data_IF_945512381594
#
_entry.id   IF_945512381594
#
_cell.length_a   1.000
_cell.length_b   1.000
_cell.length_c   1.000
_cell.angle_alpha   90.00
_cell.angle_beta   90.00
_cell.angle_gamma   90.00
#
_symmetry.space_group_name_H-M   'P 1'
#
loop_
_entity.id
_entity.type
_entity.pdbx_description
1 polymer ?
#
# COMPACT_ATOMS: atom_id res chain seq x y z
N UNK A 1 -7.41 -56.00 -11.53
CA UNK A 1 -6.70 -54.68 -11.71
C UNK A 1 -8.55 -53.78 -11.78
N UNK A 2 -8.92 -52.62 -11.14
CA UNK A 2 -7.86 -51.72 -11.24
C UNK A 2 -8.65 -51.08 -9.51
N UNK A 3 -7.79 -51.27 -8.70
CA UNK A 3 -8.54 -50.50 -7.42
C UNK A 3 -7.61 -49.06 -7.81
N UNK A 4 -7.67 -47.79 -7.65
CA UNK A 4 -7.28 -46.44 -7.77
C UNK A 4 -8.16 -45.21 -8.26
N UNK A 5 -9.00 -45.54 -8.82
CA UNK A 5 -9.95 -44.23 -9.11
C UNK A 5 -10.63 -43.40 -8.06
N UNK A 6 -10.43 -43.32 -6.97
CA UNK A 6 -10.93 -42.69 -6.01
C UNK A 6 -10.52 -41.55 -4.81
N UNK A 7 -8.79 -41.38 -5.45
CA UNK A 7 -7.92 -40.53 -4.71
C UNK A 7 -7.30 -39.27 -5.83
N UNK A 8 -8.56 -39.08 -6.90
CA UNK A 8 -8.16 -37.91 -8.00
C UNK A 8 -8.96 -36.91 -7.69
N UNK A 9 -10.42 -36.87 -6.91
CA UNK A 9 -11.00 -35.85 -6.82
C UNK A 9 -10.95 -34.98 -4.73
N UNK A 10 -10.11 -35.20 -4.77
CA UNK A 10 -9.18 -34.45 -3.40
C UNK A 10 -8.24 -33.40 -4.11
N UNK A 11 -7.48 -33.01 -5.19
CA UNK A 11 -6.94 -32.36 -5.26
C UNK A 11 -7.06 -31.08 -5.84
N UNK A 12 -8.23 -30.42 -5.97
CA UNK A 12 -9.16 -29.40 -6.26
C UNK A 12 -9.76 -28.82 -5.18
N UNK A 13 -9.53 -29.00 -4.08
CA UNK A 13 -9.72 -28.06 -2.89
C UNK A 13 -8.89 -26.97 -2.94
N UNK A 14 -8.65 -25.90 -3.81
CA UNK A 14 -7.72 -24.86 -3.96
C UNK A 14 -7.68 -24.35 -2.05
N UNK A 15 -6.67 -24.45 -2.06
CA UNK A 15 -6.38 -23.65 -0.75
C UNK A 15 -7.16 -22.33 -0.70
N UNK A 16 -8.35 -21.72 0.19
CA UNK A 16 -8.97 -20.70 0.22
C UNK A 16 -8.38 -19.29 0.65
N UNK A 17 -7.05 -19.62 1.18
CA UNK A 17 -6.13 -18.33 1.43
C UNK A 17 -5.33 -18.65 0.48
N UNK A 18 -4.80 -19.59 -0.40
CA UNK A 18 -4.19 -19.57 -1.45
C UNK A 18 -4.89 -18.73 -2.78
N UNK A 19 -5.94 -18.65 -3.28
CA UNK A 19 -7.38 -18.00 -3.89
C UNK A 19 -7.42 -16.49 -2.98
N UNK A 20 -7.64 -16.35 -2.01
CA UNK A 20 -7.35 -14.95 -1.35
C UNK A 20 -6.28 -14.67 -1.94
N UNK A 21 -5.23 -14.87 -1.47
CA UNK A 21 -3.65 -14.31 -1.70
C UNK A 21 -3.07 -14.32 -3.70
N UNK A 22 -3.98 -15.06 -4.50
CA UNK A 22 -3.90 -15.06 -5.64
C UNK A 22 -4.66 -13.90 -6.67
N UNK A 23 -6.15 -13.47 -5.49
CA UNK A 23 -6.76 -12.45 -5.66
C UNK A 23 -6.24 -11.16 -5.29
N UNK A 24 -5.87 -11.29 -4.20
CA UNK A 24 -4.51 -9.94 -3.47
C UNK A 24 -3.58 -9.73 -4.69
N UNK A 25 -2.49 -10.48 -4.92
CA UNK A 25 -2.00 -10.29 -5.92
C UNK A 25 -2.74 -9.56 -7.33
N UNK A 26 -3.64 -10.49 -8.12
CA UNK A 26 -4.24 -9.75 -9.25
C UNK A 26 -4.94 -7.83 -8.65
N UNK A 27 -5.05 -7.92 -7.36
CA UNK A 27 -5.79 -6.71 -7.19
C UNK A 27 -4.27 -5.62 -7.62
N UNK A 28 -3.31 -6.23 -6.63
CA UNK A 28 -1.85 -4.95 -6.76
C UNK A 28 -1.68 -5.18 -7.61
N UNK A 29 -1.48 -5.62 -9.25
CA UNK A 29 -1.07 -5.79 -9.94
C UNK A 29 -1.97 -4.89 -11.11
N UNK A 30 -3.40 -4.62 -10.73
CA UNK A 30 -4.26 -3.52 -11.17
C UNK A 30 -4.42 -2.25 -10.80
N UNK A 31 -4.04 -2.31 -9.42
CA UNK A 31 -3.60 -1.11 -9.04
C UNK A 31 -2.29 -0.54 -9.50
N UNK A 32 -1.48 -1.05 -9.95
CA UNK A 32 -0.14 -0.55 -10.17
C UNK A 32 -0.31 0.13 -11.83
N UNK A 33 -1.25 -1.20 -12.62
CA UNK A 33 -1.90 -0.67 -13.82
C UNK A 33 -2.62 0.70 -14.34
N UNK A 34 -3.49 0.55 -13.30
CA UNK A 34 -4.40 1.56 -12.90
C UNK A 34 -3.15 3.20 -13.24
N UNK A 35 -2.26 3.24 -11.70
CA UNK A 35 -1.66 4.25 -11.19
C UNK A 35 -0.77 4.70 -12.42
N UNK A 36 -0.29 4.13 -13.46
CA UNK A 36 0.50 4.42 -14.68
C UNK A 36 -0.48 4.88 -15.58
N UNK A 37 -1.39 3.95 -15.73
CA UNK A 37 -2.53 4.47 -16.82
C UNK A 37 -2.70 6.20 -16.18
N UNK A 38 -3.16 6.28 -14.64
CA UNK A 38 -3.42 7.81 -14.27
C UNK A 38 -2.81 8.79 -14.81
N UNK A 39 -1.27 8.22 -14.17
CA UNK A 39 -0.01 9.10 -14.21
C UNK A 39 -0.07 10.47 -15.93
N UNK A 40 -0.35 9.70 -16.80
CA UNK A 40 -0.61 10.25 -18.28
C UNK A 40 -1.53 11.39 -17.80
N UNK A 41 -3.01 10.73 -17.52
CA UNK A 41 -3.85 11.62 -17.24
C UNK A 41 -3.64 12.91 -16.48
N UNK A 42 -3.22 12.54 -15.23
CA UNK A 42 -2.82 13.34 -14.52
C UNK A 42 -1.31 14.47 -14.52
N UNK A 43 -1.04 14.24 -15.68
CA UNK A 43 -0.01 15.21 -16.43
C UNK A 43 -0.69 15.75 -17.16
N UNK A 44 -1.33 15.21 -17.41
CA UNK A 44 -2.36 16.00 -18.86
C UNK A 44 -2.84 17.35 -18.51
N UNK A 45 -3.83 16.80 -17.30
CA UNK A 45 -4.16 17.93 -16.27
C UNK A 45 -3.09 18.96 -16.00
N UNK A 46 -1.81 19.00 -15.14
CA UNK A 46 -0.60 19.45 -15.00
C UNK A 46 -0.37 20.71 -15.95
N UNK A 47 -0.52 19.82 -17.41
CA UNK A 47 0.62 20.29 -18.61
C UNK A 47 -0.60 21.70 -18.60
N UNK A 48 -1.77 21.42 -18.70
CA UNK A 48 -2.69 22.12 -19.01
C UNK A 48 -2.74 23.16 -18.05
N UNK A 49 -2.93 23.01 -16.69
CA UNK A 49 -2.24 24.04 -15.64
C UNK A 49 -1.58 25.32 -15.93
N UNK A 50 -0.38 24.54 -16.16
CA UNK A 50 0.56 25.11 -16.60
C UNK A 50 0.92 26.10 -17.52
N UNK A 51 0.24 25.76 -18.73
CA UNK A 51 -0.48 26.29 -19.73
C UNK A 51 -1.22 27.86 -19.62
N UNK A 52 -2.24 27.43 -18.66
CA UNK A 52 -3.15 27.91 -18.33
C UNK A 52 -1.83 29.29 -17.16
N UNK A 53 -1.41 28.96 -16.28
CA UNK A 53 -0.84 29.75 -15.44
C UNK A 53 0.00 30.73 -16.41
N UNK A 54 0.46 30.03 -17.44
CA UNK A 54 1.53 31.21 -18.05
C UNK A 54 1.08 32.45 -18.84
N UNK A 55 -0.30 31.49 -19.91
CA UNK A 55 -1.42 32.55 -20.14
C UNK A 55 -1.99 33.58 -19.68
N UNK A 56 -1.93 33.39 -18.05
CA UNK A 56 -2.23 34.49 -16.81
C UNK A 56 -1.46 35.38 -16.94
N UNK A 57 -0.10 34.80 -16.07
CA UNK A 57 0.87 36.08 -16.32
C UNK A 57 1.04 36.57 -17.25
N UNK A 58 0.83 35.77 -18.54
CA UNK A 58 1.50 36.75 -19.75
C UNK A 58 0.16 37.81 -19.98
N UNK A 59 -1.15 37.93 -19.40
CA UNK A 59 -2.03 38.50 -19.31
C UNK A 59 -1.48 39.89 -18.51
N UNK A 60 -1.36 39.27 -17.19
CA UNK A 60 -1.20 40.17 -15.94
C UNK A 60 0.35 41.58 -16.58
N UNK A 61 1.14 40.62 -17.34
CA UNK A 61 2.60 41.22 -17.85
C UNK A 61 1.93 42.47 -18.62
N UNK A 62 1.11 41.98 -19.36
CA UNK A 62 0.70 43.42 -20.25
C UNK A 62 0.11 44.19 -20.05
N UNK A 63 -0.97 43.98 -19.05
CA UNK A 63 -1.87 44.74 -17.99
C UNK A 63 -1.05 45.68 -17.70
N UNK A 64 0.31 45.91 -17.12
CA UNK A 64 1.10 46.22 -16.33
C UNK A 64 1.51 47.28 -17.72
N UNK A 65 2.20 46.96 -18.82
CA UNK A 65 2.90 47.21 -20.02
C UNK A 65 1.47 48.32 -20.46
N UNK A 66 0.37 48.44 -19.93
CA UNK A 66 -0.52 48.71 -20.78
C UNK A 66 -0.88 50.31 -20.21
N UNK A 67 -0.85 49.77 -18.57
CA UNK A 67 -0.76 50.82 -17.69
C UNK A 67 0.61 51.68 -18.00
N UNK A 68 1.64 51.64 -17.94
CA UNK A 68 2.89 51.90 -17.87
C UNK A 68 2.59 53.57 -18.92
N UNK A 69 2.66 52.58 -20.46
CA UNK A 69 2.18 53.32 -21.34
C UNK A 69 0.87 54.51 -21.80
N UNK A 70 0.25 54.08 -21.12
CA UNK A 70 -0.83 55.27 -20.96
C UNK A 70 -0.56 56.51 -19.41
N UNK A 71 0.53 55.65 -18.87
CA UNK A 71 1.24 56.86 -17.67
C UNK A 71 2.16 57.67 -18.55
N UNK A 72 2.41 57.27 -19.25
CA UNK A 72 3.49 58.09 -20.29
C UNK A 72 2.92 58.71 -21.85
N UNK A 73 1.47 58.45 -21.73
CA UNK A 73 0.37 59.26 -22.70
C UNK A 73 0.77 59.05 -23.59
N UNK A 74 1.62 57.54 -23.64
CA UNK A 74 1.73 56.24 -25.02
C UNK A 74 0.75 55.77 -25.70
N UNK A 75 -0.51 56.37 -26.06
CA UNK A 75 -1.66 56.05 -26.72
C UNK A 75 -1.18 54.61 -27.63
N UNK A 76 -0.42 54.60 -28.47
CA UNK A 76 -0.23 53.76 -29.78
C UNK A 76 -0.13 52.85 -29.09
N UNK A 77 1.13 52.63 -28.25
CA UNK A 77 2.19 51.55 -27.55
C UNK A 77 1.44 50.76 -26.34
N UNK A 78 0.27 51.31 -25.89
CA UNK A 78 -0.91 50.86 -24.56
C UNK A 78 -1.88 50.10 -25.58
N UNK A 79 -2.13 50.72 -26.81
CA UNK A 79 -3.35 49.88 -27.90
C UNK A 79 -2.47 48.47 -28.35
N UNK A 80 -1.21 48.24 -28.64
CA UNK A 80 -0.57 46.97 -28.85
C UNK A 80 -0.72 46.16 -28.07
N UNK A 81 0.08 46.53 -26.66
CA UNK A 81 0.45 46.15 -25.24
C UNK A 81 -1.34 45.42 -24.68
N UNK A 82 -2.35 46.30 -25.18
CA UNK A 82 -3.67 45.54 -25.02
C UNK A 82 -4.41 44.51 -25.96
N UNK A 83 -4.04 44.94 -26.84
CA UNK A 83 -4.11 43.84 -28.13
C UNK A 83 -3.75 42.37 -27.76
N UNK A 84 -2.62 42.41 -27.38
CA UNK A 84 -1.86 41.16 -26.86
C UNK A 84 -2.15 40.73 -25.44
N UNK A 85 -2.53 41.61 -24.54
CA UNK A 85 -3.45 41.15 -23.10
C UNK A 85 -4.77 40.36 -23.67
N UNK A 86 -5.31 41.11 -24.48
CA UNK A 86 -6.49 40.23 -24.98
C UNK A 86 -6.11 38.95 -25.47
N UNK A 87 -5.13 39.11 -26.54
CA UNK A 87 -5.29 37.76 -26.81
C UNK A 87 -4.58 36.46 -26.33
N UNK A 88 -3.85 36.84 -25.10
CA UNK A 88 -3.60 36.31 -23.33
C UNK A 88 -4.89 35.69 -22.63
N UNK A 89 -5.44 36.52 -22.39
CA UNK A 89 -6.79 36.79 -21.87
C UNK A 89 -7.99 35.41 -22.90
N UNK A 90 -8.03 35.90 -24.11
CA UNK A 90 -8.80 34.52 -24.49
C UNK A 90 -7.99 33.04 -24.76
N UNK A 91 -6.72 33.26 -24.36
CA UNK A 91 -6.22 31.92 -24.49
C UNK A 91 -6.26 31.23 -23.20
N UNK A 92 -6.38 32.09 -21.83
CA UNK A 92 -6.48 31.79 -20.74
C UNK A 92 -7.65 31.12 -20.42
N UNK A 93 -9.07 31.76 -20.77
CA UNK A 93 -10.64 31.60 -20.95
C UNK A 93 -10.28 30.12 -21.50
N UNK A 94 -10.32 29.90 -22.87
CA UNK A 94 -9.98 28.87 -23.34
C UNK A 94 -9.06 27.42 -22.72
N UNK A 95 -7.75 27.70 -22.30
CA UNK A 95 -7.37 26.67 -21.22
C UNK A 95 -7.78 26.33 -20.21
N UNK A 96 -8.76 27.37 -19.18
CA UNK A 96 -9.16 26.96 -18.07
C UNK A 96 -10.60 26.23 -18.33
N UNK A 97 -11.02 26.50 -19.35
CA UNK A 97 -12.60 25.71 -19.76
C UNK A 97 -11.50 23.54 -19.63
N UNK A 98 -10.96 23.84 -20.67
CA UNK A 98 -10.27 22.39 -20.48
C UNK A 98 -9.67 22.01 -19.63
N UNK A 99 -9.13 22.81 -18.81
CA UNK A 99 -8.95 22.46 -16.92
C UNK A 99 -9.74 22.11 -16.09
N UNK A 100 -11.06 22.86 -16.22
CA UNK A 100 -12.03 22.06 -15.47
C UNK A 100 -12.61 20.84 -15.86
N UNK A 101 -12.53 20.19 -16.95
CA UNK A 101 -12.86 19.15 -17.68
C UNK A 101 -12.11 18.05 -17.54
N UNK A 102 -10.59 18.46 -17.87
CA UNK A 102 -9.74 17.66 -17.10
C UNK A 102 -9.28 17.62 -16.11
N UNK A 103 -9.19 18.32 -14.76
CA UNK A 103 -9.11 18.43 -13.03
C UNK A 103 -10.45 17.21 -13.10
N UNK A 104 -11.59 17.59 -13.28
CA UNK A 104 -12.77 16.37 -12.87
C UNK A 104 -12.55 15.13 -13.49
N UNK A 105 -11.88 14.91 -14.54
CA UNK A 105 -11.81 13.30 -14.83
C UNK A 105 -10.67 13.23 -13.97
N UNK A 106 -9.63 13.48 -13.84
CA UNK A 106 -8.25 13.58 -13.21
C UNK A 106 -8.84 13.33 -11.27
N UNK A 107 -9.85 14.17 -10.78
CA UNK A 107 -10.68 13.55 -9.45
C UNK A 107 -10.82 12.52 -9.21
N UNK A 108 -11.86 12.05 -10.24
CA UNK A 108 -12.81 10.84 -10.73
C UNK A 108 -11.77 9.77 -10.53
N UNK A 109 -10.36 10.01 -10.86
CA UNK A 109 -9.52 8.59 -11.19
C UNK A 109 -8.71 8.88 -9.59
N UNK A 110 -8.44 9.48 -9.38
CA UNK A 110 -7.73 9.93 -8.05
C UNK A 110 -8.23 9.05 -6.91
N UNK A 111 -10.12 9.17 -6.90
CA UNK A 111 -10.86 8.95 -6.02
C UNK A 111 -10.94 7.18 -6.26
N UNK A 112 -11.25 6.99 -7.64
CA UNK A 112 -10.94 5.34 -7.74
C UNK A 112 -10.11 4.59 -7.65
N UNK A 113 -8.63 5.22 -7.83
CA UNK A 113 -7.04 4.86 -6.78
C UNK A 113 -7.41 4.47 -5.68
N UNK A 114 -7.63 5.86 -4.84
CA UNK A 114 -8.21 5.49 -3.55
C UNK A 114 -9.26 4.28 -2.77
N UNK A 115 -10.45 4.43 -3.81
CA UNK A 115 -11.29 3.26 -3.71
C UNK A 115 -10.43 1.77 -3.67
N UNK A 116 -9.94 1.74 -4.75
CA UNK A 116 -8.79 0.24 -4.85
C UNK A 116 -8.34 -0.31 -4.29
N UNK A 117 -6.80 1.16 -3.11
CA UNK A 117 -6.27 1.15 -2.13
C UNK A 117 -7.32 0.37 -0.43
N UNK A 118 -7.92 1.26 -0.87
CA UNK A 118 -9.06 0.51 0.54
C UNK A 118 -9.58 -0.86 0.13
N UNK A 119 -9.69 -0.93 -0.77
CA UNK A 119 -10.14 -2.50 -1.48
C UNK A 119 -9.27 -3.48 -0.93
N UNK A 120 -7.91 -3.37 -1.61
CA UNK A 120 -6.98 -4.39 -1.59
C UNK A 120 -6.34 -4.29 0.41
N UNK A 121 -6.51 -2.90 1.34
CA UNK A 121 -6.23 -3.30 2.38
C UNK A 121 -7.19 -4.29 3.23
N UNK A 122 -8.69 -4.16 2.81
CA UNK A 122 -9.96 -4.35 3.58
C UNK A 122 -9.68 -6.13 2.79
N UNK A 123 -9.57 -6.45 1.90
CA UNK A 123 -9.13 -7.81 1.56
C UNK A 123 -8.12 -8.58 1.93
N UNK A 124 -7.06 -7.86 2.21
CA UNK A 124 -5.27 -8.20 3.26
C UNK A 124 -6.04 -8.44 4.53
N UNK A 125 -6.61 -7.52 5.43
CA UNK A 125 -7.17 -7.95 6.69
C UNK A 125 -8.02 -9.30 6.31
N UNK A 126 -9.51 -8.96 5.62
CA UNK A 126 -9.90 -10.32 5.41
C UNK A 126 -8.89 -11.75 5.42
N UNK A 127 -8.23 -11.79 4.28
CA UNK A 127 -7.41 -12.57 4.06
C UNK A 127 -6.93 -13.40 5.65
N UNK A 128 -6.26 -12.13 6.22
CA UNK A 128 -5.29 -12.89 7.61
C UNK A 128 -6.24 -13.18 8.51
N UNK A 129 -7.71 -12.54 8.59
CA UNK A 129 -8.43 -13.40 9.50
C UNK A 129 -8.86 -14.46 9.38
N UNK A 130 -9.18 -15.06 7.51
CA UNK A 130 -9.30 -15.99 7.21
C UNK A 130 -8.45 -17.37 7.28
N UNK A 131 -7.14 -16.87 7.17
CA UNK A 131 -5.97 -17.65 7.32
C UNK A 131 -5.90 -18.01 8.83
N UNK A 132 -6.14 -16.92 9.79
CA UNK A 132 -6.35 -18.03 11.68
C UNK A 132 -7.21 -18.82 11.79
N UNK A 133 -8.29 -18.53 11.07
CA UNK A 133 -9.76 -18.98 11.30
C UNK A 133 -9.62 -20.50 10.54
N UNK A 134 -9.07 -20.52 8.93
CA UNK A 134 -8.40 -21.81 8.70
C UNK A 134 -7.13 -22.84 9.38
N UNK A 135 -6.64 -22.42 9.67
CA UNK A 135 -5.84 -22.89 10.82
C UNK A 135 -6.14 -22.96 12.08
N UNK A 136 -6.88 -22.67 12.75
CA UNK A 136 -7.65 -23.14 14.21
C UNK A 136 -8.78 -24.12 14.10
N UNK A 137 -9.59 -24.05 12.70
CA UNK A 137 -9.97 -25.72 12.18
C UNK A 137 -9.50 -26.64 11.48
N UNK A 138 -8.45 -26.44 10.89
CA UNK A 138 -7.59 -27.60 10.65
C UNK A 138 -6.79 -28.55 11.80
N UNK A 139 -6.39 -27.68 12.60
CA UNK A 139 -5.89 -28.03 13.95
C UNK A 139 -6.98 -28.95 14.74
N UNK A 140 -8.01 -28.19 15.04
CA UNK A 140 -9.42 -28.78 15.37
C UNK A 140 -9.85 -29.86 15.09
N UNK A 141 -10.30 -30.63 13.69
CA UNK A 141 -10.36 -31.11 13.16
C UNK A 141 -9.23 -32.11 12.97
N UNK A 142 -7.45 -31.65 13.11
CA UNK A 142 -6.34 -33.00 13.52
C UNK A 142 -6.84 -33.47 14.70
N UNK A 143 -7.49 -32.77 15.97
CA UNK A 143 -7.59 -33.42 16.84
C UNK A 143 -8.50 -33.81 17.04
N UNK A 144 -10.05 -33.80 16.30
CA UNK A 144 -11.01 -34.84 16.22
C UNK A 144 -10.41 -36.17 15.32
N UNK A 145 -9.76 -35.90 14.74
CA UNK A 145 -9.50 -37.13 13.81
C UNK A 145 -8.35 -37.72 14.84
N UNK A 146 -7.75 -37.45 15.64
CA UNK A 146 -7.01 -38.40 16.35
C UNK A 146 -7.95 -38.91 17.38
N UNK A 147 -8.83 -37.78 18.28
CA UNK A 147 -9.66 -38.36 19.08
C UNK A 147 -10.57 -39.71 18.53
N UNK A 148 -11.24 -39.48 17.37
CA UNK A 148 -12.22 -40.11 16.49
C UNK A 148 -11.38 -41.60 15.69
N UNK A 149 -10.24 -41.78 15.90
CA UNK A 149 -9.48 -42.86 15.34
C UNK A 149 -8.68 -43.82 16.74
N UNK A 150 -9.05 -43.13 18.21
CA UNK A 150 -8.71 -43.41 19.48
C UNK A 150 -10.35 -44.52 19.45
N UNK A 151 -11.52 -44.09 19.19
CA UNK A 151 -12.72 -44.50 19.51
C UNK A 151 -13.24 -45.58 18.39
N UNK A 152 -12.11 -45.67 17.31
CA UNK A 152 -12.77 -46.79 16.15
C UNK A 152 -11.75 -48.26 16.02
N UNK A 153 -10.74 -48.26 17.04
CA UNK A 153 -9.56 -49.21 16.63
C UNK A 153 -9.49 -50.08 18.14
N UNK A 154 -9.89 -51.35 17.95
CA UNK A 154 -9.37 -51.55 19.20
C UNK A 154 -7.53 -52.42 19.21
N UNK A 155 -6.70 -51.34 19.69
CA UNK A 155 -5.40 -51.47 19.67
C UNK A 155 -5.12 -50.60 21.33
N UNK A 156 -4.50 -51.23 21.99
CA UNK A 156 -4.07 -50.27 23.63
C UNK A 156 -2.70 -49.50 22.75
N UNK A 157 -3.08 -48.25 23.14
CA UNK A 157 -2.45 -46.82 23.01
C UNK A 157 -1.83 -46.88 23.91
N UNK A 158 -0.33 -47.45 24.50
CA UNK A 158 0.13 -47.43 25.71
C UNK A 158 0.00 -45.54 26.24
N UNK A 159 -0.29 -45.21 27.53
CA UNK A 159 -0.51 -44.17 28.47
C UNK A 159 0.51 -43.23 27.87
N UNK A 160 1.59 -44.06 28.05
CA UNK A 160 3.24 -43.84 28.17
C UNK A 160 3.86 -43.00 26.70
N UNK A 161 2.98 -43.44 25.73
CA UNK A 161 2.86 -42.76 24.35
C UNK A 161 2.42 -41.58 23.90
N UNK A 162 1.65 -41.11 24.67
CA UNK A 162 0.21 -40.35 24.87
C UNK A 162 1.41 -39.17 25.44
N UNK A 163 1.71 -39.45 26.67
CA UNK A 163 2.16 -39.09 27.71
C UNK A 163 3.89 -38.11 27.00
N UNK A 164 4.50 -39.07 26.69
CA UNK A 164 5.81 -38.76 26.11
C UNK A 164 5.14 -37.86 24.42
N UNK A 165 4.27 -38.18 24.13
CA UNK A 165 3.62 -36.70 22.56
C UNK A 165 3.85 -35.61 23.67
N UNK A 166 2.92 -35.54 24.83
CA UNK A 166 2.25 -34.05 25.33
C UNK A 166 3.45 -34.03 26.05
N UNK A 167 4.42 -34.38 27.07
CA UNK A 167 5.69 -33.72 26.92
C UNK A 167 6.37 -33.51 25.91
N UNK A 168 6.52 -34.09 25.06
CA UNK A 168 7.52 -33.19 23.69
C UNK A 168 6.71 -32.30 23.03
N UNK A 169 5.54 -31.81 23.14
CA UNK A 169 4.80 -30.69 23.06
C UNK A 169 4.80 -29.71 23.72
N UNK A 170 5.27 -29.67 25.58
CA UNK A 170 4.76 -29.14 26.25
C UNK A 170 6.57 -28.48 26.59
N UNK A 171 7.15 -29.49 26.19
CA UNK A 171 8.73 -28.80 26.07
C UNK A 171 8.73 -28.37 25.57
N UNK A 172 8.08 -28.27 23.54
CA UNK A 172 8.51 -27.26 22.19
C UNK A 172 7.54 -26.53 22.93
N UNK A 173 6.63 -26.05 23.67
CA UNK A 173 5.86 -25.09 23.94
C UNK A 173 6.55 -24.30 25.07
N UNK A 174 7.11 -24.84 25.91
CA UNK A 174 8.06 -24.43 27.03
C UNK A 174 9.48 -24.12 26.31
N UNK A 175 10.07 -24.65 25.49
CA UNK A 175 10.97 -24.47 24.81
C UNK A 175 11.02 -22.72 23.71
N UNK A 176 9.87 -23.16 23.22
CA UNK A 176 9.15 -21.49 22.39
C UNK A 176 9.21 -20.61 23.07
N UNK A 177 8.66 -20.42 24.66
CA UNK A 177 8.77 -19.65 25.75
C UNK A 177 10.09 -19.33 26.10
N UNK A 178 11.03 -20.19 26.65
CA UNK A 178 12.30 -19.86 26.19
C UNK A 178 13.15 -19.84 25.06
N UNK A 179 12.81 -19.43 23.89
CA UNK A 179 13.19 -19.20 22.75
C UNK A 179 12.04 -17.68 22.31
N UNK A 180 11.65 -17.20 23.41
CA UNK A 180 10.46 -16.01 23.71
C UNK A 180 11.09 -15.34 24.90
N UNK A 181 11.51 -15.85 25.45
CA UNK A 181 12.51 -15.52 26.70
C UNK A 181 14.54 -15.00 26.13
N UNK A 182 14.94 -14.21 25.90
CA UNK A 182 16.23 -13.84 25.46
C UNK A 182 16.47 -13.64 24.18
N UNK A 183 16.05 -13.41 23.06
CA UNK A 183 16.74 -13.23 22.16
C UNK A 183 16.32 -11.28 21.79
N UNK A 184 17.05 -11.17 22.90
CA UNK A 184 17.63 -9.26 23.10
C UNK A 184 18.21 -8.77 21.43
N UNK A 185 18.00 -9.04 20.76
CA UNK A 185 18.20 -8.43 19.39
C UNK A 185 17.47 -6.91 19.42
N UNK A 186 16.81 -6.70 19.74
CA UNK A 186 16.28 -5.67 20.11
C UNK A 186 16.91 -4.70 21.61
N UNK A 187 17.58 -5.30 22.30
CA UNK A 187 18.51 -4.56 23.67
C UNK A 187 19.85 -4.82 23.06
N UNK A 188 20.60 -5.49 22.24
CA UNK A 188 21.45 -5.47 21.66
C UNK A 188 21.91 -4.45 20.47
N UNK A 189 21.12 -3.64 19.69
CA UNK A 189 20.63 -2.52 19.24
C UNK A 189 20.51 -1.52 19.75
N UNK A 190 19.71 -1.36 21.04
CA UNK A 190 20.05 0.19 22.28
C UNK A 190 21.48 -0.15 22.48
N UNK A 191 21.47 -1.15 22.89
CA UNK A 191 22.77 -1.20 23.50
C UNK A 191 24.83 -0.38 22.34
N UNK A 192 24.10 -0.35 21.30
CA UNK A 192 24.84 0.07 19.84
C UNK A 192 24.60 1.35 20.08
N UNK A 193 23.48 1.99 20.33
CA UNK A 193 23.23 3.55 20.00
C UNK A 193 23.41 4.58 21.41
N UNK A 194 23.89 3.66 22.46
CA UNK A 194 24.47 4.55 23.46
C UNK A 194 26.07 4.42 23.11
N UNK A 195 26.78 5.25 22.25
CA UNK A 195 28.28 5.35 21.79
C UNK A 195 27.68 6.82 23.00
N UNK A 196 28.37 5.94 24.39
CA UNK A 196 29.81 6.76 24.97
C UNK A 196 30.39 7.85 24.85
N UNK A 197 28.94 8.74 25.67
CA UNK A 197 28.74 10.50 26.35
C UNK A 197 30.08 10.78 27.22
N UNK A 198 30.18 9.24 27.71
CA UNK A 198 30.84 9.69 28.67
C UNK A 198 32.24 9.56 28.56
N UNK A 199 33.16 8.79 27.08
CA UNK A 199 34.26 9.04 26.66
C UNK A 199 34.37 10.35 26.35
N UNK A 200 33.51 10.92 25.24
CA UNK A 200 33.62 11.95 24.93
C UNK A 200 33.78 13.46 26.07
N UNK A 201 32.77 13.64 26.56
CA UNK A 201 33.06 14.51 27.84
C UNK A 201 34.66 14.79 28.61
N UNK A 202 35.19 12.99 28.60
CA UNK A 202 36.46 13.32 29.24
C UNK A 202 37.62 13.84 27.86
N UNK A 203 37.52 14.18 26.58
CA UNK A 203 38.20 15.35 26.05
C UNK A 203 38.14 16.29 26.59
N UNK A 204 37.03 17.00 27.29
CA UNK A 204 36.80 18.76 27.31
C UNK A 204 37.02 18.82 28.53
N UNK A 205 37.45 17.99 29.54
CA UNK A 205 37.55 18.63 31.03
C UNK A 205 39.10 18.80 30.63
N UNK A 206 39.31 20.31 30.74
CA UNK A 206 40.57 20.84 30.07
C UNK A 206 41.50 20.71 32.13
N UNK A 207 43.09 20.47 31.50
CA UNK A 207 43.39 21.10 33.15
C UNK A 207 44.41 22.43 32.44
#
# INVERSE_FOLDING_TARGET
>A
MFRAKVNGALDEMENPIELLDQKLRDMDESLNKAKISSAQILGNVHEIEKKMDTAKKTSEEFDEKVKLAMSKGNEELAKKALAKKIEADKSYDSLKLSYEDAFKKGEAIKKKLRELEEEIQKTRTYRDEAAARYNNAEASKKVNEILSNVDTGSNKINLDDIERKIEKKEALAEGLNDLREDNSLDKEFEKLNEVNLDEELKKYQVK
#
